data_IF_269168118980
#
_entry.id   IF_269168118980
#
_cell.length_a   1.000
_cell.length_b   1.000
_cell.length_c   1.000
_cell.angle_alpha   90.00
_cell.angle_beta   90.00
_cell.angle_gamma   90.00
#
_symmetry.space_group_name_H-M   'P 1'
#
loop_
_entity.id
_entity.type
_entity.pdbx_description
1 polymer ?
#
# COMPACT_ATOMS: atom_id res chain seq x y z
N UNK A 1 -0.94 -1.26 -8.31
CA UNK A 1 0.32 -0.99 -8.94
C UNK A 1 0.50 -2.52 -9.47
N UNK A 2 1.21 -2.42 -11.24
CA UNK A 2 1.81 -3.40 -11.78
C UNK A 2 3.16 -3.78 -10.67
N UNK A 3 3.51 -4.55 -10.95
CA UNK A 3 5.11 -5.52 -10.25
C UNK A 3 5.68 -4.72 -11.27
N UNK A 4 5.50 -4.81 -12.42
CA UNK A 4 6.92 -3.94 -13.26
C UNK A 4 7.17 -3.29 -13.20
N UNK A 5 6.12 -1.74 -12.80
CA UNK A 5 6.75 -0.50 -12.43
C UNK A 5 6.89 -0.33 -10.88
N UNK A 6 7.05 -1.28 -10.18
CA UNK A 6 7.60 -1.81 -8.88
C UNK A 6 8.80 -1.85 -8.94
N UNK A 7 9.41 -2.78 -9.88
CA UNK A 7 10.63 -3.28 -9.89
C UNK A 7 11.39 -1.91 -10.50
N UNK A 8 10.91 -1.05 -11.25
CA UNK A 8 12.06 -0.30 -11.96
C UNK A 8 11.83 1.12 -11.31
N UNK A 9 11.03 0.86 -9.66
CA UNK A 9 11.74 2.17 -8.83
C UNK A 9 12.97 2.05 -8.55
N UNK A 10 13.62 3.17 -7.98
CA UNK A 10 14.72 3.14 -6.99
C UNK A 10 14.41 2.39 -5.31
N UNK A 11 15.46 2.06 -4.64
CA UNK A 11 14.97 1.08 -3.55
C UNK A 11 14.57 2.27 -2.38
N UNK A 12 14.65 3.39 -2.76
CA UNK A 12 14.25 4.61 -1.76
C UNK A 12 13.00 5.33 -2.21
N UNK A 13 12.67 5.17 -3.78
CA UNK A 13 11.27 5.44 -3.97
C UNK A 13 10.54 4.16 -3.55
N UNK A 14 10.82 3.08 -3.71
CA UNK A 14 9.66 2.04 -2.94
C UNK A 14 9.90 2.06 -1.60
N UNK A 15 10.48 2.76 -0.39
CA UNK A 15 10.38 2.99 0.85
C UNK A 15 9.44 3.97 0.95
N UNK A 16 9.69 4.99 0.42
CA UNK A 16 8.85 6.51 0.66
C UNK A 16 7.01 5.96 -0.02
N UNK A 17 7.21 5.08 -0.98
CA UNK A 17 5.89 4.51 -1.57
C UNK A 17 4.78 3.53 -0.56
N UNK A 18 6.24 2.70 -0.22
CA UNK A 18 5.78 2.02 1.02
C UNK A 18 5.05 2.65 2.54
N UNK A 19 5.61 2.98 3.01
CA UNK A 19 5.33 4.22 4.01
C UNK A 19 3.92 5.32 3.78
N UNK A 20 3.73 5.56 2.53
CA UNK A 20 2.08 6.27 2.16
C UNK A 20 1.58 4.98 2.23
N UNK A 21 1.64 4.56 1.37
CA UNK A 21 0.63 3.11 1.66
C UNK A 21 0.34 2.68 3.09
N UNK A 22 1.39 2.38 3.87
CA UNK A 22 1.21 2.04 5.30
C UNK A 22 0.24 3.33 6.33
N UNK A 23 0.35 4.45 5.71
CA UNK A 23 -0.37 5.14 6.52
C UNK A 23 -1.78 5.69 5.83
N UNK A 24 -2.11 5.49 4.90
CA UNK A 24 -3.47 5.43 4.29
C UNK A 24 -3.76 4.18 4.50
N UNK A 25 -3.30 2.79 4.74
CA UNK A 25 -3.84 2.20 5.42
C UNK A 25 -4.55 2.09 6.74
N UNK A 26 -3.55 2.71 7.12
CA UNK A 26 -4.19 2.80 8.60
C UNK A 26 -5.06 3.74 8.96
N UNK A 27 -5.23 5.42 8.03
CA UNK A 27 -6.25 6.08 7.93
C UNK A 27 -7.57 5.50 7.50
N UNK A 28 -7.59 4.63 6.57
CA UNK A 28 -8.99 4.15 6.28
C UNK A 28 -9.21 2.63 7.25
N UNK A 29 -7.96 1.83 8.12
CA UNK A 29 -8.63 1.21 9.01
C UNK A 29 -9.27 2.43 10.53
N UNK A 30 -8.57 2.77 10.46
CA UNK A 30 -9.38 4.32 11.77
C UNK A 30 -10.60 4.52 11.33
N UNK A 31 -10.79 4.75 9.91
CA UNK A 31 -11.75 5.60 10.04
C UNK A 31 -13.33 4.06 9.63
N UNK A 32 -12.89 2.77 9.59
CA UNK A 32 -13.83 1.60 9.62
C UNK A 32 -13.94 1.54 10.81
N UNK A 33 -12.90 1.72 11.88
CA UNK A 33 -13.09 1.16 13.18
C UNK A 33 -14.27 2.16 13.77
N UNK A 34 -13.87 3.17 13.32
CA UNK A 34 -14.81 4.46 14.13
C UNK A 34 -16.45 4.46 13.82
N UNK A 35 -16.86 3.22 13.07
CA UNK A 35 -18.23 3.02 12.24
C UNK A 35 -18.01 3.97 10.94
N UNK A 36 -17.07 4.97 11.06
CA UNK A 36 -17.33 5.22 9.44
C UNK A 36 -16.88 4.94 8.33
N UNK A 37 -18.11 5.38 7.12
CA UNK A 37 -18.36 4.94 6.10
C UNK A 37 -17.14 5.10 4.97
N UNK A 38 -16.84 3.94 4.76
CA UNK A 38 -16.11 3.49 3.77
C UNK A 38 -16.35 3.99 1.73
N UNK A 39 -15.74 5.00 1.00
CA UNK A 39 -16.34 4.89 -0.26
C UNK A 39 -16.50 3.75 -1.20
N UNK A 40 -15.14 2.99 -0.94
CA UNK A 40 -14.64 2.08 -1.62
C UNK A 40 -14.08 0.34 -0.57
N UNK A 41 -14.73 -0.15 -0.24
CA UNK A 41 -14.23 -1.25 0.87
C UNK A 41 -13.04 -2.11 0.23
N UNK A 42 -13.08 -1.95 -1.43
CA UNK A 42 -12.07 -2.92 -2.00
C UNK A 42 -10.66 -2.06 -1.96
N UNK A 43 -10.64 -0.66 -1.46
CA UNK A 43 -9.45 0.00 -1.84
C UNK A 43 -8.34 -1.10 -0.28
N UNK A 44 -9.04 -1.46 0.75
CA UNK A 44 -8.34 -1.60 1.78
C UNK A 44 -7.77 -2.46 0.94
N UNK A 45 -8.15 -3.70 0.15
CA UNK A 45 -7.69 -4.84 -0.26
C UNK A 45 -6.40 -4.62 -1.22
N UNK A 46 -7.44 -3.46 -2.32
CA UNK A 46 -5.84 -3.05 -3.15
C UNK A 46 -4.51 -2.70 -2.23
N UNK A 47 -4.88 -1.78 -1.74
CA UNK A 47 -3.65 -1.15 -0.61
C UNK A 47 -2.62 -2.23 0.08
N UNK A 48 -3.22 -3.70 0.60
CA UNK A 48 -2.79 -4.93 1.52
C UNK A 48 -1.71 -5.28 0.04
N UNK A 49 -2.48 -5.26 -0.83
CA UNK A 49 -1.80 -5.84 -2.04
C UNK A 49 -0.38 -5.45 -2.62
N UNK A 50 -0.62 -4.21 -2.57
CA UNK A 50 0.38 -2.55 -3.00
C UNK A 50 1.54 -3.15 -2.27
N UNK A 51 1.04 -2.68 -1.04
CA UNK A 51 2.49 -2.73 -0.07
C UNK A 51 3.12 -4.24 0.40
N UNK A 52 2.09 -5.23 -0.25
CA UNK A 52 2.82 -6.67 -0.27
C UNK A 52 3.80 -6.98 -1.30
N UNK A 53 3.31 -6.52 -2.69
CA UNK A 53 4.36 -6.41 -3.58
C UNK A 53 5.34 -5.62 -3.36
N UNK A 54 5.55 -4.38 -3.27
CA UNK A 54 6.56 -3.80 -2.60
C UNK A 54 7.54 -4.27 -1.65
N UNK A 55 7.18 -5.12 -0.68
CA UNK A 55 7.45 -5.65 0.30
C UNK A 55 8.18 -6.70 -0.52
N UNK A 56 8.01 -7.31 -1.38
CA UNK A 56 8.64 -8.71 -1.85
C UNK A 56 9.44 -8.03 -3.17
N UNK A 57 8.89 -7.05 -4.08
CA UNK A 57 10.53 -6.37 -4.71
C UNK A 57 11.28 -5.80 -3.90
N UNK A 58 11.43 -5.32 -2.78
CA UNK A 58 12.23 -5.02 -1.86
C UNK A 58 13.38 -6.08 -1.42
N UNK A 59 12.95 -7.13 -1.09
CA UNK A 59 13.51 -8.31 -0.37
C UNK A 59 13.73 -8.89 -1.70
N UNK A 60 13.73 -8.94 -3.07
CA UNK A 60 14.28 -9.58 -4.27
C UNK A 60 15.41 -8.79 -4.83
N UNK A 61 15.48 -7.71 -4.46
CA UNK A 61 16.76 -6.68 -4.44
C UNK A 61 18.01 -6.69 -3.00
#
# INVERSE_FOLDING_TARGET
MKMKEIREMSREEMIKKLQEFENELLRLKTLVKSGGAVENPGQIRALKKDIARIKTALKER
#
